data_IF_515918352065
#
_entry.id   IF_515918352065
#
_cell.length_a   1.000
_cell.length_b   1.000
_cell.length_c   1.000
_cell.angle_alpha   90.00
_cell.angle_beta   90.00
_cell.angle_gamma   90.00
#
_symmetry.space_group_name_H-M   'P 1'
#
loop_
_entity.id
_entity.type
_entity.pdbx_description
1 polymer ?
#
# COMPACT_ATOMS: atom_id res chain seq x y z
N UNK A 1 11.82 -25.30 3.15
CA UNK A 1 11.18 -25.00 1.85
C UNK A 1 9.87 -24.31 2.23
N UNK A 2 9.84 -23.25 2.40
CA UNK A 2 8.57 -22.37 2.70
C UNK A 2 7.47 -22.20 1.37
N UNK A 3 6.59 -23.17 1.43
CA UNK A 3 5.57 -23.54 -0.26
C UNK A 3 4.67 -23.81 1.04
N UNK A 4 4.08 -22.28 1.19
CA UNK A 4 2.90 -21.74 1.57
C UNK A 4 1.78 -21.64 0.47
N UNK A 5 1.21 -22.50 -0.13
CA UNK A 5 -0.57 -22.59 -0.53
C UNK A 5 -0.64 -21.40 -1.47
N UNK A 6 -0.32 -21.48 -2.76
CA UNK A 6 -1.31 -21.13 -3.96
C UNK A 6 -2.76 -21.69 -4.05
N UNK A 7 -3.98 -21.19 -2.80
CA UNK A 7 -4.85 -21.80 -2.47
C UNK A 7 -6.00 -19.92 -3.24
N UNK A 8 -6.42 -20.49 -4.01
CA UNK A 8 -7.38 -19.32 -4.62
C UNK A 8 -8.28 -18.16 -3.80
N UNK A 9 -7.26 -18.07 -2.57
CA UNK A 9 -8.08 -16.63 -1.97
C UNK A 9 -8.13 -15.24 -2.73
N UNK A 10 -9.16 -14.64 -3.15
CA UNK A 10 -8.77 -13.19 -3.54
C UNK A 10 -7.97 -12.50 -2.20
N UNK A 11 -7.21 -11.69 -3.03
CA UNK A 11 -6.67 -10.93 -2.08
C UNK A 11 -7.13 -9.63 -2.44
N UNK A 12 -7.31 -8.88 -1.52
CA UNK A 12 -7.85 -7.38 -0.98
C UNK A 12 -6.65 -6.43 -1.04
N UNK A 13 -6.53 -5.50 -1.79
CA UNK A 13 -5.81 -4.65 -1.54
C UNK A 13 -5.88 -4.13 -0.61
N UNK A 14 -6.01 -3.10 0.50
CA UNK A 14 -6.56 -1.91 1.20
C UNK A 14 -5.59 -1.14 1.06
N UNK A 15 -6.11 0.02 0.11
CA UNK A 15 -5.85 1.82 -0.02
C UNK A 15 -6.65 2.12 1.14
N UNK A 16 -7.52 2.05 1.39
CA UNK A 16 -8.40 2.99 2.26
C UNK A 16 -8.09 3.07 3.49
N UNK A 17 -8.60 4.54 4.15
CA UNK A 17 -8.00 4.88 5.41
C UNK A 17 -8.68 3.28 6.56
N UNK A 18 -8.04 2.95 7.89
CA UNK A 18 -8.81 2.82 8.49
C UNK A 18 -9.93 2.96 9.30
N UNK A 19 -11.16 3.91 9.08
CA UNK A 19 -11.91 4.03 9.81
C UNK A 19 -13.21 3.43 8.24
N UNK A 20 -12.83 4.06 7.16
CA UNK A 20 -13.35 3.02 6.04
C UNK A 20 -13.66 1.92 5.55
N UNK A 21 -12.14 1.44 6.05
CA UNK A 21 -11.75 -0.07 5.70
C UNK A 21 -12.67 -0.85 6.89
N UNK A 22 -13.24 -0.30 8.46
CA UNK A 22 -13.88 -1.08 9.62
C UNK A 22 -15.39 -0.80 8.86
N UNK A 23 -15.59 -0.05 7.94
CA UNK A 23 -17.24 -0.26 7.67
C UNK A 23 -17.39 -1.21 6.41
N UNK A 24 -16.26 -1.39 5.74
CA UNK A 24 -16.41 -2.89 5.07
C UNK A 24 -16.55 -4.58 5.65
N UNK A 25 -16.60 -4.51 7.37
CA UNK A 25 -16.57 -5.68 8.38
C UNK A 25 -15.92 -6.77 7.04
N UNK A 26 -14.85 -6.65 7.37
CA UNK A 26 -13.42 -7.62 6.61
C UNK A 26 -13.47 -8.76 7.47
N UNK A 27 -14.32 -8.63 8.48
CA UNK A 27 -14.56 -10.58 8.76
C UNK A 27 -15.36 -11.37 7.86
N UNK A 28 -15.99 -10.51 7.24
CA UNK A 28 -17.08 -11.21 5.92
C UNK A 28 -16.20 -11.67 4.82
N UNK A 29 -14.89 -10.92 4.75
CA UNK A 29 -14.16 -11.33 3.21
C UNK A 29 -13.50 -12.63 3.41
N UNK A 30 -13.93 -13.76 2.95
CA UNK A 30 -13.17 -14.88 2.58
C UNK A 30 -11.88 -14.41 1.31
N UNK A 31 -11.14 -13.80 1.81
CA UNK A 31 -10.11 -13.11 1.47
C UNK A 31 -8.47 -12.44 2.37
N UNK A 32 -7.47 -12.79 1.54
CA UNK A 32 -6.20 -12.27 2.58
C UNK A 32 -6.63 -10.70 2.27
N UNK A 33 -6.14 -9.64 3.78
CA UNK A 33 -5.65 -8.66 3.15
C UNK A 33 -4.56 -7.71 3.29
N UNK A 34 -4.27 -7.53 1.49
CA UNK A 34 -2.93 -6.62 2.47
C UNK A 34 -3.39 -4.82 2.30
N UNK A 35 -2.34 -4.34 3.43
CA UNK A 35 -2.77 -2.82 3.85
C UNK A 35 -1.82 -2.20 3.36
N UNK A 36 -1.99 -1.42 2.46
CA UNK A 36 -0.34 -0.31 1.87
C UNK A 36 -0.69 0.77 2.91
N UNK A 37 0.33 1.31 2.91
CA UNK A 37 0.85 2.49 3.92
C UNK A 37 1.74 3.42 3.20
N UNK A 38 1.40 4.61 2.93
CA UNK A 38 2.32 5.43 2.69
C UNK A 38 3.18 6.65 3.86
N UNK A 39 4.36 6.48 3.59
CA UNK A 39 5.60 7.23 4.75
C UNK A 39 6.03 8.07 3.98
N UNK A 40 6.38 8.92 4.68
CA UNK A 40 7.38 10.98 4.13
C UNK A 40 8.36 10.78 5.03
N UNK A 41 9.38 10.55 4.59
CA UNK A 41 10.94 10.56 4.63
C UNK A 41 11.31 12.02 5.51
N UNK A 42 11.49 12.80 6.91
CA UNK A 42 11.89 13.75 6.95
C UNK A 42 12.71 13.85 8.58
N UNK A 43 13.72 14.56 7.97
CA UNK A 43 14.84 14.07 8.86
C UNK A 43 15.03 12.96 9.07
N UNK A 44 15.36 11.71 8.31
CA UNK A 44 15.87 10.19 8.86
C UNK A 44 14.44 9.85 9.14
N UNK A 45 13.73 10.40 9.80
CA UNK A 45 12.00 9.94 10.31
C UNK A 45 11.45 9.79 9.34
N UNK A 46 10.50 8.33 9.09
CA UNK A 46 9.62 7.99 8.31
C UNK A 46 8.19 8.69 9.59
N UNK A 47 7.50 9.27 8.69
CA UNK A 47 6.57 9.59 9.08
C UNK A 47 4.96 9.48 8.50
N UNK A 48 3.83 8.80 8.55
CA UNK A 48 2.46 8.54 7.43
C UNK A 48 1.98 10.70 7.89
N UNK A 49 1.66 10.88 6.81
CA UNK A 49 1.44 12.74 6.72
C UNK A 49 -0.30 12.13 5.81
N UNK A 50 -1.56 12.81 6.64
CA UNK A 50 -2.66 11.93 6.37
C UNK A 50 -3.04 12.72 4.61
N UNK A 51 -2.74 13.75 4.56
CA UNK A 51 -2.52 14.65 3.33
C UNK A 51 -1.92 13.93 2.13
N UNK A 52 -0.67 13.70 2.16
CA UNK A 52 -0.19 13.44 1.32
C UNK A 52 -0.49 11.14 1.02
N UNK A 53 -0.66 10.91 2.53
CA UNK A 53 -1.09 9.38 2.51
C UNK A 53 -2.53 9.68 1.60
N UNK A 54 -3.34 10.33 1.71
CA UNK A 54 -4.69 10.14 0.89
C UNK A 54 -4.65 10.59 -0.55
N UNK A 55 -3.51 11.34 -0.87
CA UNK A 55 -3.01 12.07 -2.25
C UNK A 55 -2.21 10.58 -2.83
N UNK A 56 -1.56 9.94 -2.05
CA UNK A 56 -0.68 8.59 -2.49
C UNK A 56 -1.69 7.51 -3.03
N UNK A 57 -2.48 7.01 -2.25
CA UNK A 57 -3.71 6.18 -2.25
C UNK A 57 -4.84 6.47 -3.35
N UNK A 58 -4.95 7.59 -3.81
CA UNK A 58 -5.60 7.80 -5.09
C UNK A 58 -4.09 7.57 -6.33
N UNK A 59 -3.22 7.91 -6.23
CA UNK A 59 -2.57 7.85 -7.19
C UNK A 59 -2.24 5.90 -7.30
N UNK A 60 -2.33 5.54 -6.27
CA UNK A 60 -1.73 4.12 -6.30
C UNK A 60 -3.14 3.38 -7.01
N UNK A 61 -4.04 3.45 -7.03
CA UNK A 61 -5.28 3.68 -7.62
C UNK A 61 -5.97 3.15 -8.96
N UNK A 62 -4.77 4.46 -9.15
CA UNK A 62 -5.09 4.83 -10.59
C UNK A 62 -4.08 4.28 -11.17
N UNK A 63 -2.62 3.96 -11.09
CA UNK A 63 -1.75 3.12 -11.29
C UNK A 63 -2.33 1.58 -11.52
N UNK A 64 -2.92 1.12 -10.32
CA UNK A 64 -3.13 -0.52 -10.63
C UNK A 64 -4.55 -0.21 -11.65
N UNK A 65 -5.37 0.74 -11.73
CA UNK A 65 -6.62 0.69 -13.03
C UNK A 65 -5.42 0.94 -14.12
N UNK A 66 -5.02 1.79 -14.46
CA UNK A 66 -4.58 2.39 -15.50
C UNK A 66 -3.77 0.96 -16.11
N UNK A 67 -2.86 0.60 -15.36
CA UNK A 67 -1.67 -0.95 -15.74
C UNK A 67 -2.25 -1.98 -15.92
N UNK A 68 -3.75 -1.68 -15.16
CA UNK A 68 -4.44 -3.44 -15.05
C UNK A 68 -3.64 -4.59 -14.14
N UNK A 69 -3.01 -4.74 -12.94
CA UNK A 69 -2.25 -4.80 -12.14
C UNK A 69 -2.97 -6.17 -11.99
N UNK A 70 -2.66 -7.10 -12.03
CA UNK A 70 -3.46 -8.44 -11.64
C UNK A 70 -2.21 -9.14 -10.37
N UNK A 71 -1.16 -8.36 -10.76
CA UNK A 71 -0.17 -9.69 -10.04
C UNK A 71 0.52 -8.22 -8.90
N UNK A 72 0.36 -8.85 -7.46
CA UNK A 72 1.28 -8.07 -6.28
C UNK A 72 2.39 -7.63 -6.20
N UNK A 73 3.16 -8.35 -7.25
CA UNK A 73 4.87 -7.87 -7.47
C UNK A 73 4.77 -6.73 -8.27
N UNK A 74 4.25 -6.55 -9.17
CA UNK A 74 3.72 -5.33 -10.00
C UNK A 74 3.22 -3.70 -9.07
N UNK A 75 2.96 -4.12 -8.30
CA UNK A 75 2.40 -2.83 -7.13
C UNK A 75 4.03 -2.75 -6.14
N UNK A 76 4.86 -3.52 -6.26
CA UNK A 76 5.78 -3.09 -5.57
C UNK A 76 6.60 -1.90 -6.88
N UNK A 77 6.51 -1.82 -7.87
CA UNK A 77 6.99 -0.81 -8.71
C UNK A 77 6.43 0.27 -9.14
N UNK A 78 5.32 0.48 -8.35
CA UNK A 78 4.80 1.67 -8.09
C UNK A 78 5.92 2.61 -7.40
N UNK A 79 5.78 3.55 -8.38
CA UNK A 79 7.34 4.70 -8.27
C UNK A 79 6.81 5.87 -8.33
N UNK A 80 5.39 6.56 -8.46
CA UNK A 80 5.06 7.56 -8.68
C UNK A 80 5.26 8.80 -7.53
N UNK A 81 5.14 10.42 -8.09
CA UNK A 81 5.80 11.14 -7.17
C UNK A 81 7.07 10.87 -5.77
N UNK A 82 7.86 9.77 -6.59
CA UNK A 82 8.76 9.06 -5.82
C UNK A 82 9.07 8.84 -4.60
N UNK A 83 7.88 7.75 -4.77
CA UNK A 83 7.24 6.87 -3.57
C UNK A 83 8.30 5.31 -3.92
N UNK A 84 8.43 4.56 -3.07
CA UNK A 84 9.28 3.56 -3.37
C UNK A 84 8.86 2.28 -2.16
N UNK A 85 8.92 1.23 -2.37
CA UNK A 85 8.27 0.15 -1.76
C UNK A 85 9.92 -0.03 -0.54
N UNK A 86 9.22 -0.03 0.88
CA UNK A 86 10.46 -0.11 1.68
C UNK A 86 10.22 -1.78 2.42
N UNK A 87 11.12 -2.53 1.93
CA UNK A 87 11.33 -3.72 2.80
C UNK A 87 11.19 -4.28 3.93
N UNK A 88 12.65 -3.22 4.92
CA UNK A 88 12.53 -2.85 5.83
C UNK A 88 11.15 -2.17 6.75
N UNK A 89 9.92 -1.49 6.29
CA UNK A 89 8.89 -1.10 6.88
C UNK A 89 7.49 -2.36 6.79
N UNK A 90 8.37 -3.39 5.74
CA UNK A 90 7.20 -4.25 5.33
C UNK A 90 6.68 -5.55 5.65
N UNK A 91 5.69 -6.19 6.16
CA UNK A 91 5.26 -7.85 5.90
C UNK A 91 4.52 -8.26 5.08
N UNK A 92 4.17 -9.57 6.13
CA UNK A 92 3.28 -10.36 4.50
C UNK A 92 1.94 -9.57 4.39
N UNK A 93 1.48 -8.62 5.16
CA UNK A 93 0.11 -8.14 5.11
C UNK A 93 0.15 -6.68 5.53
N UNK A 94 1.37 -6.28 5.31
CA UNK A 94 1.40 -4.35 5.26
C UNK A 94 2.89 -3.79 4.40
N UNK A 95 2.39 -3.71 3.51
CA UNK A 95 3.09 -2.69 2.57
C UNK A 95 3.52 -1.39 2.77
N UNK A 96 4.80 -0.86 3.06
CA UNK A 96 5.02 0.47 2.92
C UNK A 96 5.87 0.90 2.18
N UNK A 97 4.93 2.19 1.32
CA UNK A 97 5.98 3.15 0.66
C UNK A 97 6.60 4.07 1.13
N UNK A 98 7.71 4.57 0.62
CA UNK A 98 8.08 5.74 1.39
C UNK A 98 8.80 6.22 0.55
N UNK A 99 8.29 8.50 0.61
CA UNK A 99 9.26 9.15 -0.40
C UNK A 99 10.10 9.94 0.57
N UNK A 100 10.97 10.77 -0.20
CA UNK A 100 11.18 11.85 0.84
C UNK A 100 10.10 13.46 0.51
N UNK A 101 10.05 13.70 1.77
CA UNK A 101 9.34 15.01 1.77
C UNK A 101 9.89 15.97 1.09
N UNK A 102 8.88 16.37 0.06
CA UNK A 102 9.25 17.78 -0.63
C UNK A 102 9.47 18.60 0.18
N UNK A 103 10.23 19.73 -0.03
CA UNK A 103 10.82 20.73 0.54
C UNK A 103 9.61 21.55 0.75
N UNK A 104 8.93 22.07 2.47
CA UNK A 104 7.69 23.31 2.31
C UNK A 104 8.50 24.37 0.85
N UNK A 105 7.66 24.52 -0.01
CA UNK A 105 7.52 26.10 -0.15
C UNK A 105 7.28 27.31 0.36
#
# INVERSE_FOLDING_TARGET
NFDLDKEDAPLLINLASNEYFKAIKPRKLHAAVLNINFKEIKNGKAKTIAIFAKQARGMMTEYILKNKIEDTDEIKKFTTEGYSYSPADSDDKQWTFCRRQPPSK
#
